data_IF_011899904268
#
_entry.id   IF_011899904268
#
_cell.length_a   1.000
_cell.length_b   1.000
_cell.length_c   1.000
_cell.angle_alpha   90.00
_cell.angle_beta   90.00
_cell.angle_gamma   90.00
#
_symmetry.space_group_name_H-M   'P 1'
#
loop_
_entity.id
_entity.type
_entity.pdbx_description
1 polymer ?
#
# COMPACT_ATOMS: atom_id res chain seq x y z
N UNK A 1 3.91 -13.55 -24.67
CA UNK A 1 2.76 -12.34 -24.86
C UNK A 1 3.62 -10.92 -23.82
N UNK A 2 3.36 -10.50 -24.39
CA UNK A 2 4.07 -8.42 -23.71
C UNK A 2 2.75 -8.68 -22.94
N UNK A 3 3.66 -8.24 -21.31
CA UNK A 3 3.20 -7.49 -20.44
C UNK A 3 3.06 -5.68 -20.50
N UNK A 4 1.97 -5.40 -20.57
CA UNK A 4 1.43 -4.72 -20.61
C UNK A 4 2.05 -3.38 -19.41
N UNK A 5 2.08 -3.93 -18.79
CA UNK A 5 2.69 -3.42 -17.14
C UNK A 5 4.64 -3.05 -17.53
N UNK A 6 4.86 -3.95 -18.51
CA UNK A 6 6.69 -3.71 -18.32
C UNK A 6 6.94 -2.23 -18.41
N UNK A 7 8.15 -1.90 -17.47
CA UNK A 7 8.42 -0.52 -17.62
C UNK A 7 7.69 0.62 -16.76
N UNK A 8 6.42 0.08 -16.32
CA UNK A 8 5.69 0.78 -15.54
C UNK A 8 6.36 0.96 -14.21
N UNK A 9 6.25 2.13 -13.57
CA UNK A 9 6.55 2.12 -11.78
C UNK A 9 5.62 1.80 -10.84
N UNK A 10 6.02 0.85 -9.92
CA UNK A 10 4.91 0.51 -8.78
C UNK A 10 5.35 1.33 -7.62
N UNK A 11 4.88 0.93 -6.61
CA UNK A 11 5.20 1.19 -5.12
C UNK A 11 3.95 0.57 -4.42
N UNK A 12 4.83 -0.28 -3.24
CA UNK A 12 3.78 -1.47 -2.65
C UNK A 12 3.89 -0.81 -1.45
N UNK A 13 3.25 -0.30 -0.11
CA UNK A 13 3.33 -0.33 1.31
C UNK A 13 3.17 -0.74 1.44
N UNK A 14 3.17 -1.94 2.66
CA UNK A 14 2.68 -2.66 3.47
C UNK A 14 2.66 -2.08 5.25
N UNK A 15 1.84 -2.42 5.97
CA UNK A 15 2.08 -1.55 7.54
C UNK A 15 1.28 -3.06 8.31
N UNK A 16 2.14 -3.75 9.18
CA UNK A 16 1.69 -4.40 9.86
C UNK A 16 1.23 -3.98 11.26
N UNK A 17 0.00 -4.10 11.58
CA UNK A 17 -0.67 -3.30 12.85
C UNK A 17 -1.42 -4.37 13.82
N UNK A 18 -0.91 -4.12 15.23
CA UNK A 18 -1.53 -5.02 16.52
C UNK A 18 -2.99 -4.26 16.26
N UNK A 19 -3.75 -5.22 16.96
CA UNK A 19 -4.85 -5.43 16.82
C UNK A 19 -5.79 -4.02 17.57
N UNK A 20 -5.08 -3.02 18.12
CA UNK A 20 -5.73 -1.74 18.94
C UNK A 20 -5.55 -1.16 17.82
N UNK A 21 -4.84 -0.98 16.65
CA UNK A 21 -4.43 -0.13 15.62
C UNK A 21 -5.24 -0.39 14.58
N UNK A 22 -5.72 -1.47 14.04
CA UNK A 22 -6.89 -1.20 12.94
C UNK A 22 -7.60 -0.36 12.60
N UNK A 23 -8.51 0.35 13.31
CA UNK A 23 -9.93 0.98 13.08
C UNK A 23 -9.12 1.98 12.59
N UNK A 24 -8.34 2.18 13.32
CA UNK A 24 -7.43 3.69 12.86
C UNK A 24 -6.47 3.81 11.79
N UNK A 25 -6.22 2.60 11.17
CA UNK A 25 -5.54 2.94 9.84
C UNK A 25 -6.54 2.26 9.22
N UNK A 26 -7.53 1.77 9.16
CA UNK A 26 -9.08 1.44 7.94
C UNK A 26 -8.98 3.10 7.67
N UNK A 27 -9.46 3.63 8.58
CA UNK A 27 -10.26 5.20 8.34
C UNK A 27 -8.84 5.98 7.49
N UNK A 28 -8.02 5.73 8.34
CA UNK A 28 -6.68 6.85 7.30
C UNK A 28 -6.62 6.12 5.62
N UNK A 29 -6.66 4.96 5.58
CA UNK A 29 -6.63 4.38 4.51
C UNK A 29 -8.23 4.51 3.65
N UNK A 30 -9.21 4.78 4.43
CA UNK A 30 -10.23 5.36 3.50
C UNK A 30 -9.76 7.25 2.98
N UNK A 31 -9.58 7.85 4.06
CA UNK A 31 -9.21 9.50 3.65
C UNK A 31 -8.46 9.03 2.44
N UNK A 32 -7.04 8.36 2.45
CA UNK A 32 -6.43 8.10 1.29
C UNK A 32 -6.94 7.76 -0.03
N UNK A 33 -7.91 6.53 0.02
CA UNK A 33 -8.36 6.28 -0.96
C UNK A 33 -9.57 7.73 -1.91
N UNK A 34 -10.30 8.04 -1.09
CA UNK A 34 -11.02 9.52 -1.33
C UNK A 34 -10.20 10.61 -2.07
N UNK A 35 -8.75 10.60 -1.47
CA UNK A 35 -7.94 11.63 -1.76
C UNK A 35 -7.30 11.35 -3.39
N UNK A 36 -7.18 9.82 -3.50
CA UNK A 36 -6.46 9.21 -4.78
C UNK A 36 -8.05 9.50 -5.93
N UNK A 37 -8.76 8.93 -5.68
CA UNK A 37 -10.28 9.67 -6.63
C UNK A 37 -10.41 10.70 -6.96
N UNK A 38 -10.05 11.80 -5.74
CA UNK A 38 -10.01 13.57 -6.34
C UNK A 38 -8.90 13.83 -7.14
N UNK A 39 -7.98 13.15 -6.72
CA UNK A 39 -6.14 13.85 -7.25
C UNK A 39 -5.65 12.98 -8.68
N UNK A 40 -5.84 12.02 -8.68
CA UNK A 40 -5.67 10.89 -9.69
C UNK A 40 -5.40 11.37 -11.24
N UNK A 41 -4.31 11.20 -11.95
CA UNK A 41 -4.65 11.62 -12.93
C UNK A 41 -4.87 10.07 -13.88
N UNK A 42 -5.55 10.46 -14.78
CA UNK A 42 -6.26 9.07 -15.92
C UNK A 42 -5.55 8.89 -16.90
N UNK A 43 -4.69 10.32 -17.34
CA UNK A 43 -4.06 10.02 -18.12
C UNK A 43 -2.44 10.65 -18.58
N UNK A 44 -1.51 10.73 -19.74
CA UNK A 44 -0.55 11.56 -19.55
C UNK A 44 0.40 11.13 -18.68
N UNK A 45 1.70 11.55 -18.57
CA UNK A 45 2.81 11.42 -17.60
C UNK A 45 2.84 10.87 -16.12
N UNK A 46 1.47 11.59 -15.78
CA UNK A 46 0.91 11.34 -14.22
C UNK A 46 0.09 10.36 -14.13
N UNK A 47 -0.12 9.71 -15.51
CA UNK A 47 -1.18 8.78 -14.94
C UNK A 47 -1.23 7.70 -14.08
N UNK A 48 -2.15 7.44 -13.27
CA UNK A 48 -2.45 6.48 -11.99
C UNK A 48 -2.94 5.39 -12.89
N UNK A 49 -2.38 3.98 -13.35
CA UNK A 49 -2.61 2.88 -13.93
C UNK A 49 -3.84 1.98 -12.93
N UNK A 50 -3.32 1.75 -11.77
CA UNK A 50 -3.57 1.07 -11.15
C UNK A 50 -3.38 1.41 -9.42
N UNK A 51 -4.34 1.32 -8.57
CA UNK A 51 -4.47 2.06 -7.34
C UNK A 51 -5.54 0.95 -6.33
N UNK A 52 -4.87 0.31 -5.71
CA UNK A 52 -5.49 -0.75 -4.34
C UNK A 52 -5.04 -0.90 -3.29
N UNK A 53 -6.01 -1.07 -2.23
CA UNK A 53 -5.70 -1.47 -0.59
C UNK A 53 -6.22 -2.61 -0.82
N UNK A 54 -5.83 -3.30 0.37
CA UNK A 54 -5.97 -4.77 0.86
C UNK A 54 -5.88 -4.90 2.22
N UNK A 55 -6.86 -5.53 2.80
CA UNK A 55 -6.20 -5.94 3.78
C UNK A 55 -6.72 -7.21 4.39
N UNK A 56 -5.68 -8.44 5.28
CA UNK A 56 -5.95 -9.66 6.12
C UNK A 56 -4.87 -9.82 6.71
N UNK A 57 -4.97 -10.73 7.33
CA UNK A 57 -3.72 -11.51 8.57
C UNK A 57 -2.72 -11.56 8.49
N UNK A 58 -1.64 -11.28 9.30
CA UNK A 58 -0.55 -11.73 9.36
C UNK A 58 -0.29 -13.32 9.91
N UNK A 59 0.42 -13.91 8.98
CA UNK A 59 -0.23 -15.52 9.06
C UNK A 59 1.84 -16.05 10.02
N UNK A 60 1.60 -16.78 11.22
CA UNK A 60 3.22 -17.02 11.88
C UNK A 60 4.24 -17.84 10.62
N UNK A 61 3.81 -18.47 9.96
CA UNK A 61 4.58 -19.07 9.07
C UNK A 61 4.29 -19.10 7.85
N UNK A 62 5.22 -19.16 7.03
CA UNK A 62 4.57 -19.69 5.12
C UNK A 62 4.63 -20.87 4.65
N UNK A 63 5.39 -22.06 5.52
CA UNK A 63 5.39 -23.09 4.66
C UNK A 63 4.12 -24.15 4.90
N UNK A 64 2.79 -24.12 5.24
CA UNK A 64 1.79 -23.99 5.16
C UNK A 64 1.43 -24.63 3.75
N UNK A 65 1.24 -23.15 3.45
CA UNK A 65 0.89 -22.84 1.85
C UNK A 65 1.50 -23.72 0.45
N UNK A 66 2.60 -24.51 0.89
CA UNK A 66 2.91 -25.29 0.32
C UNK A 66 2.01 -26.65 0.22
N UNK A 67 1.43 -26.87 0.90
CA UNK A 67 0.55 -27.87 1.66
C UNK A 67 -0.88 -27.32 1.07
N UNK A 68 -1.09 -25.85 0.64
CA UNK A 68 -2.50 -25.37 0.34
C UNK A 68 -3.52 -25.38 1.26
N UNK A 69 -3.01 -24.86 2.96
CA UNK A 69 -3.61 -24.76 3.89
C UNK A 69 -2.89 -23.64 4.49
N UNK A 70 -3.66 -22.33 4.82
CA UNK A 70 -3.42 -21.40 5.92
C UNK A 70 -2.92 -21.51 7.21
N UNK A 71 -1.48 -20.75 7.58
CA UNK A 71 -1.12 -20.84 8.73
C UNK A 71 -1.83 -20.46 9.78
N UNK A 72 -0.92 -20.62 11.01
CA UNK A 72 -2.00 -19.93 12.48
C UNK A 72 -1.53 -18.43 12.06
N UNK A 73 -2.66 -17.26 12.35
CA UNK A 73 -2.32 -15.84 12.56
C UNK A 73 -1.54 -15.70 13.13
N UNK A 74 -1.10 -14.49 13.08
CA UNK A 74 -0.43 -13.30 14.77
C UNK A 74 -2.14 -12.68 15.35
N UNK A 75 -2.00 -11.63 15.93
CA UNK A 75 -2.36 -10.91 16.44
C UNK A 75 -2.28 -9.04 15.90
N UNK A 76 -1.43 -9.73 14.39
CA UNK A 76 -1.66 -8.31 13.47
C UNK A 76 -2.54 -8.12 12.43
N UNK A 77 -2.84 -7.54 12.07
CA UNK A 77 -3.16 -7.27 10.45
C UNK A 77 -2.29 -6.41 9.39
N UNK A 78 -2.10 -7.10 8.29
CA UNK A 78 -1.80 -6.58 7.09
C UNK A 78 -2.70 -5.61 6.31
N UNK A 79 -2.27 -4.25 6.08
CA UNK A 79 -2.31 -3.63 5.22
C UNK A 79 -1.42 -3.32 4.00
N UNK A 80 -1.73 -3.34 2.99
CA UNK A 80 -1.19 -3.59 1.74
C UNK A 80 -1.76 -2.34 0.71
N UNK A 81 -1.19 -1.20 0.27
CA UNK A 81 -1.21 -0.29 -0.63
C UNK A 81 -0.22 -0.57 -2.05
N UNK A 82 -0.67 -0.47 -2.85
CA UNK A 82 -0.73 -1.12 -4.48
C UNK A 82 -0.86 -0.44 -5.13
N UNK A 83 0.38 0.83 -6.15
CA UNK A 83 -0.26 1.53 -6.88
C UNK A 83 0.88 1.15 -8.68
N UNK A 84 0.15 1.22 -9.43
CA UNK A 84 1.01 1.52 -10.83
C UNK A 84 0.96 2.74 -11.45
N UNK A 85 2.16 3.84 -11.53
CA UNK A 85 1.86 4.66 -12.42
C UNK A 85 2.86 4.01 -14.05
N UNK A 86 2.30 5.39 -14.87
CA UNK A 86 3.14 5.54 -16.60
C UNK A 86 4.15 5.68 -16.19
N UNK A 87 4.47 6.48 -15.08
CA UNK A 87 6.38 6.89 -15.14
C UNK A 87 6.42 7.37 -14.18
N UNK A 88 7.54 7.20 -13.72
CA UNK A 88 8.12 7.67 -11.96
C UNK A 88 7.76 8.69 -11.48
N UNK A 89 7.73 10.06 -13.29
CA UNK A 89 7.28 11.30 -12.37
C UNK A 89 5.94 11.38 -11.89
N UNK A 90 4.81 10.48 -11.88
CA UNK A 90 3.68 10.10 -11.58
C UNK A 90 3.39 9.64 -10.18
N UNK A 91 4.52 8.95 -9.99
CA UNK A 91 4.50 8.91 -8.01
C UNK A 91 5.29 9.77 -7.78
N UNK A 92 6.34 10.29 -8.07
CA UNK A 92 6.81 11.64 -7.68
C UNK A 92 5.82 12.42 -7.26
N UNK A 93 5.18 13.03 -8.23
CA UNK A 93 4.26 14.25 -8.26
C UNK A 93 3.11 13.74 -7.04
N UNK A 94 2.52 12.20 -6.96
CA UNK A 94 1.62 11.92 -5.82
C UNK A 94 2.19 12.11 -4.18
N UNK A 95 3.56 11.90 -4.17
CA UNK A 95 4.37 11.62 -2.86
C UNK A 95 4.32 13.49 -2.14
N UNK A 96 4.64 14.20 -3.12
CA UNK A 96 4.22 16.00 -2.79
C UNK A 96 3.28 16.47 -2.60
N UNK A 97 1.64 15.92 -3.55
CA UNK A 97 0.67 16.03 -3.46
C UNK A 97 -0.08 15.55 -2.39
N UNK A 98 0.45 14.31 -1.60
CA UNK A 98 -0.03 13.53 -0.34
C UNK A 98 0.48 13.83 0.80
N UNK A 99 1.58 14.48 0.93
CA UNK A 99 2.61 14.81 2.29
C UNK A 99 1.54 15.30 2.78
N UNK A 100 0.47 15.88 3.07
CA UNK A 100 0.06 16.36 4.03
C UNK A 100 -0.64 14.95 4.77
N UNK A 101 -0.61 14.04 4.37
CA UNK A 101 -0.93 12.34 5.25
C UNK A 101 0.20 12.06 6.27
N UNK A 102 1.41 12.68 6.00
CA UNK A 102 2.51 12.28 6.68
C UNK A 102 2.65 12.26 8.24
N UNK A 103 2.09 13.28 8.34
CA UNK A 103 2.39 13.61 9.70
C UNK A 103 1.31 12.54 10.97
N UNK A 104 0.30 12.59 10.77
CA UNK A 104 -0.86 11.80 10.66
C UNK A 104 -0.47 10.04 10.73
N UNK A 105 -0.10 9.64 9.60
CA UNK A 105 0.90 8.11 9.37
C UNK A 105 1.75 8.15 10.35
N UNK A 106 2.50 8.88 10.46
CA UNK A 106 4.04 8.80 11.02
C UNK A 106 3.50 8.75 12.57
N UNK A 107 2.64 9.55 13.09
CA UNK A 107 2.04 9.15 14.39
C UNK A 107 1.22 8.17 14.83
N UNK A 108 0.52 7.48 14.01
CA UNK A 108 0.02 6.58 14.33
C UNK A 108 1.24 4.57 14.10
N UNK A 109 1.91 5.05 13.52
CA UNK A 109 3.08 4.16 13.20
C UNK A 109 3.74 3.89 14.45
N UNK A 110 4.51 4.94 15.11
CA UNK A 110 4.57 5.16 16.62
C UNK A 110 3.42 4.86 17.64
N UNK A 111 2.41 5.42 17.76
CA UNK A 111 1.50 4.92 18.27
C UNK A 111 0.87 3.64 18.61
N UNK A 112 0.78 2.61 17.30
CA UNK A 112 0.61 1.52 17.49
C UNK A 112 1.84 0.61 17.39
N UNK A 113 2.58 1.34 17.57
CA UNK A 113 3.89 0.04 16.91
C UNK A 113 4.07 -0.80 15.94
N UNK A 114 3.63 0.10 14.46
CA UNK A 114 3.68 -0.55 13.20
C UNK A 114 4.47 -1.11 13.15
N UNK A 115 4.82 -1.89 12.11
CA UNK A 115 6.16 -2.05 11.31
C UNK A 115 5.33 -1.73 9.70
N UNK A 116 6.24 -0.91 8.91
CA UNK A 116 5.79 -0.30 7.75
C UNK A 116 6.94 -0.24 6.83
N UNK A 117 6.83 -1.20 5.68
CA UNK A 117 7.38 -1.48 4.29
C UNK A 117 7.33 -0.86 3.45
N UNK A 118 8.68 -0.10 2.96
CA UNK A 118 7.98 0.60 1.54
C UNK A 118 9.12 0.33 0.28
N UNK A 119 8.54 -0.04 -0.80
CA UNK A 119 9.00 -0.48 -2.02
C UNK A 119 8.62 0.24 -3.57
N UNK A 120 9.43 0.88 -3.78
CA UNK A 120 9.17 1.29 -5.02
C UNK A 120 10.06 0.55 -6.14
N UNK A 121 9.43 -0.14 -7.48
CA UNK A 121 10.46 -0.77 -8.39
C UNK A 121 9.66 -0.41 -9.98
N UNK A 122 10.30 -0.85 -10.70
CA UNK A 122 10.23 -1.20 -12.30
C UNK A 122 9.10 -1.94 -12.54
N UNK A 123 8.26 -2.40 -12.94
CA UNK A 123 8.22 -3.56 -13.63
C UNK A 123 8.70 -4.59 -14.81
N UNK A 124 9.07 -5.71 -14.41
CA UNK A 124 9.95 -6.40 -15.40
C UNK A 124 8.90 -7.28 -16.83
#
# INVERSE_FOLDING_TARGET
MANALVGKTSVTISWLVPDVGVETFREMLQGHMEFMKAKSHSEGPLELIHYSISEGPEYKEWGSFAKGELPDKTDRTVFTLFEIYAEEDGLKHHWIESAEFLPAMAEAVELFNVELFIFSHTKI
#
